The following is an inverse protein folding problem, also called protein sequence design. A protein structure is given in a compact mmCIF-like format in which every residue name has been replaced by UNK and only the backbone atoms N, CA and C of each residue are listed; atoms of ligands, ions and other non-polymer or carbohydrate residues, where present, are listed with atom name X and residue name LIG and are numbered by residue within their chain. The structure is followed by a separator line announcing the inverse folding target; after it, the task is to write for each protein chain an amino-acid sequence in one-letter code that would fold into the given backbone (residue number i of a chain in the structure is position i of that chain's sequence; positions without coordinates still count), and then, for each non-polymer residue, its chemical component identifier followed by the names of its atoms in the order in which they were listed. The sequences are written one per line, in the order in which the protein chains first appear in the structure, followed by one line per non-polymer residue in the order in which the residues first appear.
data_IF_451577716804
#
_entry.id   IF_451577716804
#
_cell.length_a   1.000
_cell.length_b   1.000
_cell.length_c   1.000
_cell.angle_alpha   90.00
_cell.angle_beta   90.00
_cell.angle_gamma   90.00
#
_symmetry.space_group_name_H-M   'P 1'
#
loop_
_entity.id
_entity.type
_entity.pdbx_description
1 polymer ?
#
# COMPACT_ATOMS: atom_id res chain seq x y z
N UNK A 1 -13.09 -7.52 -17.21
CA UNK A 1 -12.42 -7.33 -16.23
C UNK A 1 -10.93 -7.13 -16.62
N UNK A 2 -10.31 -6.59 -16.53
CA UNK A 2 -8.74 -6.41 -16.64
C UNK A 2 -7.78 -7.23 -15.07
N UNK A 3 -7.49 -8.23 -15.73
CA UNK A 3 -6.75 -8.73 -14.95
C UNK A 3 -5.71 -7.93 -14.49
N UNK A 4 -5.27 -8.11 -12.64
CA UNK A 4 -4.57 -6.94 -12.43
C UNK A 4 -4.96 -5.99 -12.14
N UNK A 5 -6.06 -5.44 -12.29
CA UNK A 5 -7.15 -4.12 -11.68
C UNK A 5 -7.15 -4.89 -10.38
N UNK A 6 -7.29 -3.40 -9.24
CA UNK A 6 -7.53 -3.69 -7.99
C UNK A 6 -9.17 -3.89 -7.94
N UNK A 7 -9.84 -4.61 -7.03
CA UNK A 7 -11.27 -4.44 -6.83
C UNK A 7 -11.20 -4.04 -5.59
N UNK A 8 -12.38 -3.19 -5.44
CA UNK A 8 -12.66 -2.45 -4.19
C UNK A 8 -11.57 -1.88 -3.98
N UNK A 9 -11.52 -0.46 -4.88
CA UNK A 9 -11.02 0.44 -4.25
C UNK A 9 -10.58 1.42 -3.34
N UNK A 10 -12.19 1.14 -2.63
CA UNK A 10 -11.98 2.26 -1.25
C UNK A 10 -11.31 1.29 -0.24
N UNK A 11 -10.90 -0.05 0.08
CA UNK A 11 -9.69 -0.55 1.01
C UNK A 11 -8.80 0.57 1.11
N UNK A 12 -8.35 0.23 -0.56
CA UNK A 12 -6.89 0.55 -0.80
C UNK A 12 -6.74 1.91 -0.81
N UNK A 13 -7.91 1.95 -1.16
CA UNK A 13 -7.77 4.03 -1.21
C UNK A 13 -7.30 4.32 0.48
N UNK A 14 -8.36 3.98 0.91
CA UNK A 14 -7.82 3.98 2.36
C UNK A 14 -6.41 4.16 3.12
N UNK A 15 -5.83 2.94 2.51
CA UNK A 15 -4.42 2.91 3.12
C UNK A 15 -3.61 3.61 2.23
N UNK A 16 -3.25 3.86 0.96
CA UNK A 16 -2.92 4.73 0.49
C UNK A 16 -2.77 6.30 1.06
N UNK A 17 -3.99 6.25 1.74
CA UNK A 17 -4.09 7.67 1.80
C UNK A 17 -3.52 8.23 3.11
N UNK A 18 -3.35 6.75 3.88
CA UNK A 18 -2.44 7.30 5.19
C UNK A 18 -1.04 6.99 4.79
N UNK A 19 -0.79 6.06 3.80
CA UNK A 19 0.51 5.63 3.42
C UNK A 19 1.76 7.08 3.39
N UNK A 20 2.57 6.65 2.95
CA UNK A 20 3.71 7.91 2.55
C UNK A 20 3.66 8.14 1.12
N UNK A 21 2.69 7.69 0.38
CA UNK A 21 2.42 7.27 -0.77
C UNK A 21 1.63 8.21 -1.52
N UNK A 22 1.63 8.69 -2.51
CA UNK A 22 0.35 9.57 -3.35
C UNK A 22 0.07 8.31 -4.12
N UNK A 23 -1.34 8.38 -4.64
CA UNK A 23 -1.68 7.26 -5.74
C UNK A 23 -1.18 7.43 -6.61
N UNK A 24 -0.54 8.09 -7.53
CA UNK A 24 0.08 8.22 -8.51
C UNK A 24 1.53 7.84 -8.14
N UNK A 25 2.00 7.78 -7.35
CA UNK A 25 3.25 6.61 -6.73
C UNK A 25 3.58 6.08 -6.88
N UNK A 26 2.25 5.07 -6.04
CA UNK A 26 1.82 3.94 -5.81
C UNK A 26 1.71 3.01 -7.39
N UNK A 27 0.77 3.76 -7.62
CA UNK A 27 0.79 3.39 -9.35
C UNK A 27 1.48 2.69 -10.30
N UNK A 28 2.94 4.06 -10.27
CA UNK A 28 3.79 4.03 -11.24
C UNK A 28 4.84 2.88 -11.35
N UNK A 29 4.59 2.96 -9.39
CA UNK A 29 5.88 1.43 -8.90
C UNK A 29 5.25 0.28 -9.33
N UNK A 30 3.98 0.52 -8.41
CA UNK A 30 3.14 -1.45 -9.22
C UNK A 30 3.48 -1.60 -10.96
N UNK A 31 3.21 -0.61 -11.74
CA UNK A 31 3.15 -0.95 -12.75
C UNK A 31 4.46 -0.80 -13.89
N UNK A 32 5.50 -0.51 -12.81
CA UNK A 32 6.82 -0.62 -13.49
C UNK A 32 7.25 -1.98 -13.29
N UNK A 33 7.06 -2.48 -11.85
CA UNK A 33 7.29 -3.70 -11.24
C UNK A 33 6.53 -5.11 -11.93
N UNK A 34 5.72 -4.55 -12.62
CA UNK A 34 4.90 -5.15 -13.40
C UNK A 34 5.15 -5.45 -14.88
N UNK A 35 5.62 -4.98 -15.05
CA UNK A 35 6.21 -4.26 -16.80
C UNK A 35 5.18 -3.61 -17.67
N UNK A 36 4.17 -2.95 -16.81
CA UNK A 36 2.56 -2.40 -17.62
C UNK A 36 3.20 -1.64 -18.13
N UNK A 37 2.35 -0.78 -19.25
CA UNK A 37 2.79 0.37 -19.72
C UNK A 37 1.89 1.20 -18.87
N UNK A 38 2.36 2.61 -18.43
CA UNK A 38 1.72 3.75 -18.00
C UNK A 38 0.28 4.40 -18.96
N UNK A 39 -0.92 3.93 -18.26
CA UNK A 39 -1.92 4.59 -19.32
C UNK A 39 -1.51 6.53 -19.01
N UNK A 40 -1.30 6.54 -18.28
CA UNK A 40 -1.52 8.31 -17.84
C UNK A 40 -0.62 9.02 -19.22
N UNK A 41 -1.08 9.78 -20.00
CA UNK A 41 -0.51 11.02 -20.79
C UNK A 41 -0.05 11.70 -20.57
N UNK A 42 1.14 11.94 -19.80
CA UNK A 42 2.05 12.59 -19.59
C UNK A 42 3.60 12.85 -20.49
N UNK A 43 4.17 13.70 -20.33
CA UNK A 43 5.45 13.96 -21.03
C UNK A 43 6.16 12.71 -20.83
N UNK A 44 7.52 12.35 -21.22
CA UNK A 44 8.57 11.34 -20.84
C UNK A 44 9.04 12.15 -19.61
N UNK A 45 9.33 13.33 -19.74
CA UNK A 45 9.92 14.24 -18.53
C UNK A 45 9.52 13.91 -17.39
N UNK A 46 8.12 14.38 -17.21
CA UNK A 46 7.02 13.78 -16.38
C UNK A 46 7.26 12.81 -15.53
N UNK A 47 6.97 11.84 -16.45
CA UNK A 47 7.26 10.58 -16.00
C UNK A 47 8.00 9.90 -15.21
N UNK A 48 9.23 10.12 -15.97
CA UNK A 48 10.57 9.81 -15.11
C UNK A 48 10.85 10.74 -13.68
N UNK A 49 10.31 11.97 -13.62
CA UNK A 49 10.24 12.65 -12.55
C UNK A 49 9.57 12.23 -11.40
N UNK A 50 8.26 11.30 -11.82
CA UNK A 50 7.48 10.98 -10.69
C UNK A 50 8.02 9.38 -10.82
N UNK A 51 8.53 8.31 -11.25
CA UNK A 51 9.28 7.33 -11.02
C UNK A 51 10.29 7.76 -10.08
N UNK A 52 11.26 8.50 -10.38
CA UNK A 52 12.42 8.88 -9.40
C UNK A 52 12.05 9.18 -8.19
N UNK A 53 10.94 10.05 -8.01
CA UNK A 53 10.52 10.65 -6.70
C UNK A 53 9.55 9.11 -6.08
N UNK A 54 9.12 8.46 -6.94
CA UNK A 54 8.54 6.87 -6.03
C UNK A 54 9.67 5.77 -5.49
N UNK A 55 11.04 5.94 -6.42
CA UNK A 55 11.77 4.84 -6.10
C UNK A 55 12.56 5.88 -4.60
N UNK A 56 12.51 6.82 -4.60
CA UNK A 56 13.76 7.81 -3.72
C UNK A 56 12.39 7.43 -2.03
N UNK A 57 11.48 7.06 -2.51
CA UNK A 57 10.27 7.29 -1.43
C UNK A 57 10.72 5.77 -0.75
N UNK A 58 10.44 5.01 -1.77
CA UNK A 58 10.31 3.39 -1.12
C UNK A 58 11.98 2.91 -1.50
N UNK A 59 12.95 3.79 -0.94
CA UNK A 59 14.18 3.39 -0.73
C UNK A 59 14.04 3.78 0.89
N UNK A 60 13.56 4.74 1.22
CA UNK A 60 13.51 5.67 2.38
C UNK A 60 12.53 4.85 3.59
N UNK A 61 11.68 4.58 2.78
CA UNK A 61 10.67 3.67 3.19
C UNK A 61 11.33 1.82 3.60
N UNK A 62 12.10 1.36 3.08
CA UNK A 62 13.00 0.13 3.30
C UNK A 62 13.70 0.62 4.15
N UNK A 63 14.20 1.81 4.24
CA UNK A 63 15.64 1.68 5.16
C UNK A 63 15.07 1.99 7.11
N UNK A 64 13.92 2.84 6.73
CA UNK A 64 13.18 3.06 7.97
C UNK A 64 12.44 1.77 8.68
N UNK A 65 12.25 0.84 7.90
CA UNK A 65 11.87 -0.28 8.15
C UNK A 65 13.07 -1.58 8.93
N UNK A 66 14.04 -1.46 8.20
CA UNK A 66 15.38 -1.95 8.74
C UNK A 66 15.28 -1.29 10.75
N UNK A 67 15.41 0.11 10.25
CA UNK A 67 15.76 1.30 11.46
C UNK A 67 14.91 0.78 12.53
N UNK A 68 13.52 0.44 12.07
CA UNK A 68 12.60 -0.08 12.88
C UNK A 68 12.64 -1.61 13.45
N UNK A 69 13.82 -2.11 12.39
CA UNK A 69 13.87 -3.70 13.22
C UNK A 69 15.22 -3.72 14.11
N UNK A 70 15.63 -3.24 13.82
CA UNK A 70 17.08 -2.72 14.55
C UNK A 70 16.83 -2.05 16.23
N UNK A 71 15.95 -1.25 16.40
CA UNK A 71 15.40 -0.82 17.08
C UNK A 71 14.47 -1.58 18.16
N UNK A 72 13.98 -2.66 17.40
CA UNK A 72 13.11 -3.47 18.27
C UNK A 72 11.81 -3.49 18.38
N UNK A 73 11.33 -2.25 17.17
CA UNK A 73 10.07 -1.66 17.57
C UNK A 73 9.26 -2.37 15.94
N UNK A 74 9.89 -3.55 15.02
CA UNK A 74 9.42 -4.01 14.19
C UNK A 74 9.49 -5.36 14.40
N UNK A 75 8.79 -5.59 15.37
CA UNK A 75 9.47 -7.46 15.39
C UNK A 75 8.23 -8.64 14.87
N UNK A 76 8.64 -9.88 15.49
CA UNK A 76 8.58 -10.64 14.72
C UNK A 76 6.85 -10.69 15.14
N UNK A 77 6.12 -10.03 16.32
CA UNK A 77 4.47 -9.78 16.22
C UNK A 77 3.80 -9.15 15.30
N UNK A 78 4.69 -7.97 15.28
CA UNK A 78 3.92 -6.68 14.42
C UNK A 78 3.95 -7.39 12.85
N UNK A 79 4.96 -8.32 12.26
CA UNK A 79 5.43 -9.11 10.95
C UNK A 79 4.15 -9.76 10.82
N UNK A 80 3.76 -10.77 11.73
CA UNK A 80 2.81 -11.50 11.67
C UNK A 80 1.67 -10.53 11.87
N UNK A 81 0.92 -9.47 12.26
CA UNK A 81 -0.24 -8.70 12.12
C UNK A 81 -0.04 -8.23 11.01
N UNK A 82 0.73 -7.54 10.08
CA UNK A 82 0.83 -6.90 9.34
C UNK A 82 0.49 -7.85 8.16
N UNK A 83 1.23 -9.39 7.98
CA UNK A 83 0.97 -10.68 7.30
C UNK A 83 -1.17 -10.77 6.91
N UNK A 84 -1.13 -10.81 8.26
CA UNK A 84 -2.75 -11.18 8.00
C UNK A 84 -3.58 -9.85 8.12
N UNK A 85 -3.35 -8.77 8.01
CA UNK A 85 -3.75 -7.85 7.50
C UNK A 85 -3.54 -7.81 5.72
N UNK A 86 -2.50 -8.22 5.62
CA UNK A 86 -2.28 -8.42 3.79
C UNK A 86 -3.32 -9.71 3.32
N UNK A 87 -3.55 -10.20 4.10
CA UNK A 87 -4.39 -11.08 3.62
C UNK A 87 -5.27 -10.61 3.46
N UNK A 88 -5.79 -10.41 4.68
CA UNK A 88 -7.64 -10.07 4.73
C UNK A 88 -7.91 -9.16 3.63
N UNK A 89 -7.24 -8.36 3.65
CA UNK A 89 -7.03 -7.01 1.77
C UNK A 89 -7.34 -7.95 0.93
N UNK A 90 -6.26 -8.46 0.60
CA UNK A 90 -6.09 -9.57 -0.89
C UNK A 90 -7.48 -10.40 -0.76
N UNK A 91 -8.18 -10.89 0.28
CA UNK A 91 -9.11 -11.74 0.29
C UNK A 91 -10.26 -10.68 -0.54
N UNK A 92 -10.92 -9.23 -0.36
CA UNK A 92 -11.59 -8.70 -0.46
C UNK A 92 -11.30 -8.11 -1.93
N UNK A 93 -9.91 -8.29 -2.92
CA UNK A 93 -9.75 -7.90 -4.05
C UNK A 93 -10.07 -8.75 -4.96
N UNK A 94 -10.33 -10.36 -4.42
CA UNK A 94 -10.64 -11.48 -5.01
C UNK A 94 -12.08 -11.80 -5.74
N UNK A 95 -13.32 -11.02 -4.55
CA UNK A 95 -14.21 -10.76 -4.97
C UNK A 95 -14.87 -9.95 -5.12
N UNK A 96 -16.16 -9.45 -5.23
CA UNK A 96 -16.38 -8.18 -4.64
C UNK A 96 -17.56 -8.30 -3.01
N UNK A 97 -17.15 -7.22 -2.52
CA UNK A 97 -17.67 -7.18 -1.21
C UNK A 97 -18.55 -6.29 -0.58
N UNK A 98 -19.62 -6.62 -0.11
CA UNK A 98 -20.36 -5.31 0.30
C UNK A 98 -19.78 -4.19 0.98
N UNK A 99 -20.49 -3.11 0.97
CA UNK A 99 -19.73 -1.73 1.63
C UNK A 99 -19.89 -2.11 3.35
N UNK A 100 -20.85 -2.18 3.50
CA UNK A 100 -20.37 -2.92 5.29
C UNK A 100 -18.84 -3.52 6.12
N UNK A 101 -18.54 -4.79 4.86
CA UNK A 101 -17.55 -5.52 4.82
C UNK A 101 -16.39 -4.60 4.97
N UNK A 102 -16.17 -3.88 3.64
CA UNK A 102 -15.15 -2.98 3.53
C UNK A 102 -15.08 -1.94 4.71
N UNK A 103 -15.91 -1.33 5.35
CA UNK A 103 -16.01 -0.70 6.30
C UNK A 103 -15.90 -1.18 7.73
N UNK A 104 -16.02 -2.72 7.87
CA UNK A 104 -15.45 -2.92 8.95
C UNK A 104 -13.87 -3.42 8.83
N UNK A 105 -13.65 -4.14 7.97
CA UNK A 105 -12.32 -3.98 7.71
C UNK A 105 -11.15 -2.78 7.48
N UNK A 106 -11.99 -1.65 7.00
CA UNK A 106 -11.04 -0.42 7.06
C UNK A 106 -10.86 0.08 8.88
N UNK A 107 -12.34 -0.32 9.56
CA UNK A 107 -12.18 0.38 10.84
C UNK A 107 -11.77 -0.71 11.88
N UNK A 108 -11.53 -1.98 11.81
CA UNK A 108 -10.31 -2.86 12.46
C UNK A 108 -8.91 -3.06 12.10
N UNK A 109 -8.52 -2.96 10.60
CA UNK A 109 -7.10 -2.45 10.13
C UNK A 109 -6.96 -1.03 11.06
N UNK A 110 -7.57 0.03 11.17
CA UNK A 110 -7.07 1.16 11.19
C UNK A 110 -6.80 1.69 13.07
N UNK A 111 -7.67 0.22 13.84
CA UNK A 111 -7.49 -0.08 14.96
C UNK A 111 -6.59 -0.83 15.49
N UNK A 112 -6.21 -1.69 14.97
CA UNK A 112 -5.14 -2.23 14.90
C UNK A 112 -3.24 -1.52 14.27
N UNK A 113 -2.82 -1.04 13.21
CA UNK A 113 -2.46 -0.48 13.12
C UNK A 113 -2.11 1.29 14.50
N UNK A 114 -3.29 1.56 14.23
CA UNK A 114 -3.16 2.68 15.71
C UNK A 114 -2.66 2.38 16.85
N UNK A 115 -3.31 0.87 17.50
CA UNK A 115 -2.50 0.50 18.56
C UNK A 115 -1.07 0.05 18.17
N UNK A 116 -0.69 0.12 17.18
CA UNK A 116 0.58 -0.57 16.95
C UNK A 116 1.55 0.56 16.96
N UNK A 117 0.97 1.84 16.52
CA UNK A 117 1.97 2.86 16.42
C UNK A 117 2.07 3.43 17.82
N UNK A 118 1.38 3.01 18.97
CA UNK A 118 1.55 3.83 20.09
C UNK A 118 3.09 3.72 20.94
N UNK A 119 3.18 5.29 21.19
CA UNK A 119 4.40 4.97 21.85
C UNK A 119 5.00 5.60 23.22
#
# INVERSE_FOLDING_TARGET
MGSGEIKNNEILNFIIERSLFTSKQFDVILKRRRGEPSVEHRSRGAYYRLLKQSRDKLYGLIYSILLLQIAGLFDEQTKNVLDRLSKQVAVTQLSDVEEWVARDVIRVMDEVIRRMSKV
#
